data_IF_487727063411
#
_entry.id   IF_487727063411
#
_cell.length_a   1.000
_cell.length_b   1.000
_cell.length_c   1.000
_cell.angle_alpha   90.00
_cell.angle_beta   90.00
_cell.angle_gamma   90.00
#
_symmetry.space_group_name_H-M   'P 1'
#
loop_
_entity.id
_entity.type
_entity.pdbx_description
1 polymer ?
#
# COMPACT_ATOMS: atom_id res chain seq x y z
N UNK A 1 -23.53 9.38 -1.87
CA UNK A 1 -23.32 7.71 -1.63
C UNK A 1 -23.06 7.16 -0.34
N UNK A 2 -24.04 6.59 0.37
CA UNK A 2 -23.73 6.84 1.84
C UNK A 2 -22.65 5.95 2.29
N UNK A 3 -21.80 6.24 2.97
CA UNK A 3 -20.54 5.31 3.68
C UNK A 3 -21.88 4.52 4.73
N UNK A 4 -21.50 3.31 4.25
CA UNK A 4 -22.09 2.17 5.23
C UNK A 4 -21.21 2.60 6.48
N UNK A 5 -21.41 2.86 7.28
CA UNK A 5 -20.54 2.97 8.87
C UNK A 5 -21.20 1.52 9.45
N UNK A 6 -20.40 0.17 9.47
CA UNK A 6 -20.98 -0.75 9.57
C UNK A 6 -20.11 -0.99 11.40
N UNK A 7 -20.47 -1.45 12.28
CA UNK A 7 -20.40 -1.29 13.25
C UNK A 7 -19.46 -3.01 13.90
N UNK A 8 -18.18 -3.41 14.02
CA UNK A 8 -17.02 -4.25 13.83
C UNK A 8 -17.77 -5.20 15.15
N UNK A 9 -18.81 -5.28 15.69
CA UNK A 9 -19.43 -6.28 16.91
C UNK A 9 -20.62 -6.97 15.73
N UNK A 10 -21.34 -6.01 15.13
CA UNK A 10 -22.44 -7.23 14.21
C UNK A 10 -21.71 -8.45 13.03
N UNK A 11 -20.08 -8.04 12.17
CA UNK A 11 -19.33 -8.73 11.69
C UNK A 11 -18.73 -10.13 12.63
N UNK A 12 -18.49 -9.74 13.72
CA UNK A 12 -17.61 -10.78 14.70
C UNK A 12 -18.68 -12.12 14.89
N UNK A 13 -19.84 -11.73 15.09
CA UNK A 13 -21.34 -12.90 15.77
C UNK A 13 -21.68 -13.76 14.06
N UNK A 14 -21.45 -13.00 13.13
CA UNK A 14 -21.70 -13.81 11.46
C UNK A 14 -20.40 -14.34 10.70
N UNK A 15 -19.36 -14.00 11.77
CA UNK A 15 -17.89 -14.53 10.61
C UNK A 15 -18.16 -16.12 11.13
N UNK A 16 -18.89 -17.13 10.13
CA UNK A 16 -19.16 -18.51 10.21
C UNK A 16 -17.62 -19.35 10.51
N UNK A 17 -17.42 -20.70 10.37
CA UNK A 17 -16.04 -21.43 10.94
C UNK A 17 -15.19 -21.73 9.97
N UNK A 18 -15.64 -21.53 8.56
CA UNK A 18 -15.15 -22.29 7.27
C UNK A 18 -13.93 -21.21 6.86
N UNK A 19 -13.10 -20.82 7.48
CA UNK A 19 -12.14 -20.22 6.84
C UNK A 19 -10.83 -20.91 5.91
N UNK A 20 -11.18 -22.44 6.40
CA UNK A 20 -9.75 -23.64 5.33
C UNK A 20 -10.02 -23.57 3.78
N UNK A 21 -9.94 -22.42 3.44
CA UNK A 21 -9.96 -22.66 1.61
C UNK A 21 -8.90 -21.85 1.30
N UNK A 22 -8.38 -21.02 1.59
CA UNK A 22 -7.26 -20.01 0.67
C UNK A 22 -5.65 -19.35 1.52
N UNK A 23 -5.82 -18.91 2.68
CA UNK A 23 -4.72 -19.01 3.74
C UNK A 23 -5.05 -19.37 5.15
N UNK A 24 -4.46 -20.51 5.50
CA UNK A 24 -4.49 -20.79 6.82
C UNK A 24 -3.18 -19.50 7.61
N UNK A 25 -4.55 -19.72 9.11
CA UNK A 25 -3.72 -17.99 9.90
C UNK A 25 -2.87 -18.84 10.98
N UNK A 26 -2.71 -20.12 11.03
CA UNK A 26 -1.46 -20.98 11.57
C UNK A 26 -0.12 -20.97 11.18
N UNK A 27 -0.40 -21.21 9.81
CA UNK A 27 1.05 -21.13 9.09
C UNK A 27 1.84 -19.74 8.62
N UNK A 28 0.62 -18.15 8.58
CA UNK A 28 1.22 -17.34 8.67
C UNK A 28 1.61 -16.97 9.97
N UNK A 29 1.45 -17.01 11.00
CA UNK A 29 2.13 -17.36 12.48
C UNK A 29 3.56 -17.59 12.73
N UNK A 30 3.56 -18.67 11.93
CA UNK A 30 4.57 -19.65 11.99
C UNK A 30 5.80 -19.72 11.14
N UNK A 31 5.23 -18.42 10.00
CA UNK A 31 5.86 -17.94 8.95
C UNK A 31 6.66 -16.68 9.57
N UNK A 32 8.46 -16.35 8.82
CA UNK A 32 8.85 -15.51 9.59
C UNK A 32 7.91 -13.85 8.87
N UNK A 33 8.24 -12.76 9.30
CA UNK A 33 7.37 -11.30 8.81
C UNK A 33 7.32 -11.28 7.37
N UNK A 34 8.81 -11.53 6.51
CA UNK A 34 8.53 -11.66 5.52
C UNK A 34 9.66 -12.45 4.94
N UNK A 35 8.90 -13.05 3.41
CA UNK A 35 9.90 -13.67 3.19
C UNK A 35 11.21 -13.88 2.62
N UNK A 36 11.96 -13.91 2.76
CA UNK A 36 13.30 -13.43 1.57
C UNK A 36 13.25 -14.28 0.62
N UNK A 37 13.13 -13.90 -1.02
CA UNK A 37 13.09 -14.95 -1.93
C UNK A 37 14.13 -14.44 -2.72
N UNK A 38 15.18 -15.23 -2.44
CA UNK A 38 16.35 -15.63 -3.58
C UNK A 38 16.90 -15.40 -5.19
N UNK A 39 15.93 -15.45 -5.57
CA UNK A 39 15.60 -15.34 -7.29
C UNK A 39 15.36 -14.07 -7.51
N UNK A 40 15.88 -13.00 -7.30
CA UNK A 40 15.17 -11.79 -7.21
C UNK A 40 16.73 -10.79 -7.17
N UNK A 41 17.52 -11.22 -6.86
CA UNK A 41 18.49 -10.56 -7.08
C UNK A 41 19.70 -10.09 -8.38
N UNK A 42 19.34 -10.97 -9.34
CA UNK A 42 19.19 -10.54 -10.42
C UNK A 42 18.94 -9.66 -12.07
N UNK A 43 17.97 -9.04 -11.63
CA UNK A 43 16.85 -8.67 -12.23
C UNK A 43 16.36 -6.88 -12.07
N UNK A 44 17.50 -6.33 -13.59
CA UNK A 44 17.45 -5.11 -13.30
C UNK A 44 16.18 -4.50 -13.86
N UNK A 45 14.71 -4.80 -13.22
CA UNK A 45 13.36 -4.29 -13.62
C UNK A 45 13.21 -3.09 -12.66
N UNK A 46 13.84 -2.07 -12.23
CA UNK A 46 13.36 -0.63 -11.68
C UNK A 46 13.51 0.07 -12.70
N UNK A 47 11.80 0.57 -12.52
CA UNK A 47 11.62 1.71 -13.54
C UNK A 47 12.29 3.35 -12.48
N UNK A 48 12.84 4.52 -13.53
CA UNK A 48 13.30 5.32 -12.58
C UNK A 48 12.15 6.16 -12.59
N UNK A 49 12.19 6.90 -11.46
CA UNK A 49 11.30 7.94 -11.10
C UNK A 49 10.50 9.07 -11.57
N UNK A 50 11.09 9.24 -13.29
CA UNK A 50 10.66 10.14 -14.41
C UNK A 50 9.89 9.51 -14.63
N UNK A 51 9.58 7.89 -14.77
CA UNK A 51 8.16 6.95 -15.37
C UNK A 51 7.10 7.17 -14.47
N UNK A 52 7.67 7.01 -13.34
CA UNK A 52 6.31 7.61 -12.02
C UNK A 52 5.64 8.85 -12.37
N UNK A 53 6.72 10.02 -12.08
CA UNK A 53 6.11 11.68 -12.42
C UNK A 53 5.24 11.37 -14.01
N UNK A 54 4.94 10.30 -15.13
CA UNK A 54 4.43 10.55 -16.20
C UNK A 54 3.30 10.22 -15.97
N UNK A 55 3.15 8.68 -15.30
CA UNK A 55 2.11 7.55 -15.01
C UNK A 55 1.06 8.50 -13.34
N UNK A 56 1.59 8.79 -12.88
CA UNK A 56 0.86 8.79 -11.42
C UNK A 56 0.43 10.35 -11.52
N UNK A 57 -0.52 10.75 -10.36
CA UNK A 57 -0.82 12.18 -9.87
C UNK A 57 0.18 12.71 -8.98
N UNK A 58 -0.38 13.90 -8.88
CA UNK A 58 0.77 15.21 -8.56
C UNK A 58 1.71 14.56 -7.33
N UNK A 59 0.62 13.59 -6.31
CA UNK A 59 1.37 13.35 -5.16
C UNK A 59 1.81 11.95 -5.60
N UNK A 60 2.33 11.62 -6.36
CA UNK A 60 2.77 10.21 -6.50
C UNK A 60 2.21 9.25 -5.62
N UNK A 61 1.03 9.24 -5.75
CA UNK A 61 0.55 7.99 -4.10
C UNK A 61 0.39 6.72 -5.15
N UNK A 62 1.77 6.12 -5.16
CA UNK A 62 2.46 5.15 -5.13
C UNK A 62 3.44 4.88 -4.44
N UNK A 63 3.39 3.44 -3.48
CA UNK A 63 4.17 2.88 -3.05
C UNK A 63 5.01 1.62 -3.54
N UNK A 64 6.06 1.71 -3.30
CA UNK A 64 7.05 0.59 -3.52
C UNK A 64 7.56 -0.02 -1.84
N UNK A 65 7.20 -1.03 -2.10
CA UNK A 65 7.39 -2.15 -0.66
C UNK A 65 8.48 -2.93 -2.26
N UNK A 66 9.66 -2.39 -1.56
CA UNK A 66 10.75 -3.60 -1.62
C UNK A 66 10.28 -5.04 -1.07
N UNK A 67 9.98 -5.58 -1.51
CA UNK A 67 10.03 -7.07 -1.39
C UNK A 67 11.32 -7.48 -0.31
N UNK A 68 11.99 -8.39 0.09
CA UNK A 68 13.18 -8.08 0.70
C UNK A 68 13.81 -8.94 -0.36
N UNK A 69 13.21 -9.57 -1.26
CA UNK A 69 13.95 -9.36 -2.73
C UNK A 69 14.49 -8.19 -2.90
N UNK A 70 15.35 -7.70 -2.67
CA UNK A 70 16.33 -6.85 -3.23
C UNK A 70 16.60 -7.12 -4.61
N UNK A 71 16.00 -5.86 -5.67
CA UNK A 71 15.32 -6.27 -7.48
C UNK A 71 13.80 -6.99 -7.53
N UNK A 72 13.02 -7.37 -6.98
CA UNK A 72 11.55 -7.20 -7.23
C UNK A 72 10.85 -5.97 -6.67
N UNK A 73 10.46 -5.45 -7.21
CA UNK A 73 9.47 -4.79 -7.03
C UNK A 73 7.81 -5.25 -7.55
N UNK A 74 7.07 -5.76 -6.12
CA UNK A 74 5.93 -5.70 -5.89
C UNK A 74 4.98 -4.31 -6.19
N UNK A 75 4.71 -3.39 -7.50
CA UNK A 75 4.71 -2.09 -7.84
C UNK A 75 3.14 -1.65 -7.39
N UNK A 76 2.65 -1.71 -6.10
CA UNK A 76 1.36 -1.25 -5.52
C UNK A 76 1.21 0.02 -5.53
N UNK A 77 0.45 0.71 -6.66
CA UNK A 77 -0.28 1.72 -6.16
C UNK A 77 -1.63 2.02 -5.50
N UNK A 78 -1.04 2.74 -4.25
CA UNK A 78 -2.31 2.64 -3.33
C UNK A 78 -3.86 3.34 -4.32
N UNK A 79 -4.91 2.55 -3.68
CA UNK A 79 -6.41 3.24 -4.77
C UNK A 79 -6.62 4.71 -4.00
N UNK A 80 -6.59 5.40 -5.34
CA UNK A 80 -7.40 6.85 -4.89
C UNK A 80 -8.95 6.79 -4.97
N UNK A 81 -9.71 8.06 -3.94
CA UNK A 81 -11.03 8.10 -3.76
C UNK A 81 -11.87 8.74 -4.61
N UNK A 82 -12.46 8.30 -5.45
CA UNK A 82 -13.34 9.32 -6.70
C UNK A 82 -14.40 9.44 -6.08
N UNK A 83 -14.94 10.91 -5.11
CA UNK A 83 -16.29 11.25 -4.45
C UNK A 83 -17.31 11.67 -5.96
N UNK A 84 -18.24 11.57 -5.90
CA UNK A 84 -19.29 12.20 -6.82
C UNK A 84 -18.79 13.19 -7.45
N UNK A 85 -17.71 14.24 -6.96
CA UNK A 85 -17.83 15.45 -7.42
C UNK A 85 -15.98 15.59 -8.27
N UNK A 86 -15.22 14.31 -7.95
CA UNK A 86 -13.60 14.39 -8.14
C UNK A 86 -13.60 14.24 -9.44
N UNK A 87 -13.33 15.22 -10.62
CA UNK A 87 -13.21 14.71 -12.13
C UNK A 87 -11.58 14.33 -12.33
N UNK A 88 -10.68 14.32 -11.35
CA UNK A 88 -9.36 14.23 -11.37
C UNK A 88 -8.55 13.15 -10.65
N UNK A 89 -7.71 12.91 -11.31
CA UNK A 89 -6.48 11.73 -10.37
C UNK A 89 -6.36 12.65 -9.18
N UNK A 90 -6.08 13.73 -9.22
CA UNK A 90 -4.95 14.44 -8.39
C UNK A 90 -6.22 14.57 -7.39
N UNK A 91 -7.51 15.26 -7.61
CA UNK A 91 -8.55 15.25 -6.82
C UNK A 91 -8.43 14.14 -5.70
N UNK A 92 -8.50 12.75 -6.58
CA UNK A 92 -8.90 11.68 -5.94
C UNK A 92 -7.47 11.09 -4.97
N UNK A 93 -6.85 11.81 -5.47
CA UNK A 93 -5.07 11.26 -4.52
C UNK A 93 -5.67 11.64 -3.40
N UNK A 94 -5.56 13.57 -3.25
CA UNK A 94 -5.86 14.16 -2.15
C UNK A 94 -7.11 13.41 -0.90
N UNK A 95 -8.34 13.40 -2.24
CA UNK A 95 -9.74 13.06 -0.99
C UNK A 95 -9.25 11.48 -0.13
N UNK A 96 -8.45 10.68 -0.84
CA UNK A 96 -7.50 9.65 -0.17
C UNK A 96 -6.91 10.29 1.26
N UNK A 97 -6.01 10.94 0.92
CA UNK A 97 -4.96 11.11 1.60
C UNK A 97 -5.86 12.05 2.83
N UNK A 98 -7.15 12.90 2.43
CA UNK A 98 -7.97 13.68 3.58
C UNK A 98 -8.91 11.77 4.53
N UNK A 99 -9.44 11.35 3.53
CA UNK A 99 -9.74 10.22 4.48
C UNK A 99 -8.98 9.89 5.60
N UNK A 100 -7.88 9.16 5.07
CA UNK A 100 -6.83 8.60 5.64
C UNK A 100 -6.75 9.41 7.65
N UNK A 101 -6.52 10.83 7.41
CA UNK A 101 -6.31 11.95 8.49
C UNK A 101 -7.59 11.71 8.90
N UNK A 102 -8.77 11.78 8.32
CA UNK A 102 -10.31 11.64 9.22
C UNK A 102 -10.34 10.56 9.74
N UNK A 103 -10.02 9.07 9.25
CA UNK A 103 -10.17 7.64 9.91
C UNK A 103 -9.40 7.75 11.14
N UNK A 104 -8.16 7.73 10.72
CA UNK A 104 -6.81 7.71 11.71
C UNK A 104 -6.73 8.85 12.84
N UNK A 105 -7.78 9.91 12.98
CA UNK A 105 -8.79 11.20 13.97
C UNK A 105 -7.14 11.66 13.97
N UNK A 106 -6.36 12.30 12.99
CA UNK A 106 -5.21 12.75 12.87
C UNK A 106 -5.66 14.19 13.45
N UNK A 107 -4.81 15.14 14.53
CA UNK A 107 -4.52 16.05 14.55
C UNK A 107 -3.34 17.05 14.34
N UNK A 108 -3.36 18.12 14.20
CA UNK A 108 -1.82 19.26 14.26
C UNK A 108 -0.98 19.21 15.90
N UNK A 109 -0.22 18.63 15.91
CA UNK A 109 0.42 18.41 17.19
C UNK A 109 0.81 16.79 17.55
N UNK A 110 -0.05 16.10 16.58
CA UNK A 110 0.64 14.57 16.41
C UNK A 110 2.19 14.28 15.96
N UNK A 111 3.01 13.60 16.98
CA UNK A 111 3.66 12.32 16.19
C UNK A 111 3.25 11.29 15.49
N UNK A 112 4.12 11.15 14.12
CA UNK A 112 2.99 10.53 12.91
C UNK A 112 4.17 9.30 12.19
N UNK A 113 3.94 7.94 12.41
CA UNK A 113 4.64 7.22 11.81
C UNK A 113 4.06 6.96 11.03
N UNK A 114 4.68 6.48 9.27
CA UNK A 114 4.33 6.23 8.00
C UNK A 114 5.16 4.88 8.01
N UNK A 115 4.81 3.86 8.30
CA UNK A 115 5.56 2.63 7.85
C UNK A 115 5.29 2.51 6.25
N UNK A 116 6.29 2.14 5.97
CA UNK A 116 6.78 2.03 4.32
C UNK A 116 6.23 2.69 3.23
N UNK A 117 6.75 4.49 3.79
CA UNK A 117 6.28 5.38 2.84
C UNK A 117 5.89 5.28 1.93
N UNK A 118 6.88 4.75 0.64
CA UNK A 118 6.99 5.24 -0.65
C UNK A 118 7.79 5.99 -1.31
N UNK A 119 7.06 6.61 -1.96
CA UNK A 119 7.40 8.28 -2.35
C UNK A 119 7.16 9.01 -2.16
N UNK A 120 6.63 8.60 -0.32
CA UNK A 120 6.06 9.99 0.47
C UNK A 120 5.04 10.52 0.65
N UNK A 121 4.29 9.99 -0.48
CA UNK A 121 2.57 10.70 -0.72
C UNK A 121 1.85 11.27 0.48
N UNK A 122 1.59 10.08 1.75
CA UNK A 122 1.32 10.47 2.90
C UNK A 122 1.67 11.25 3.28
N UNK A 123 3.39 10.94 3.65
CA UNK A 123 4.38 11.74 4.87
C UNK A 123 4.27 13.10 4.56
N UNK A 124 4.35 13.54 2.90
CA UNK A 124 4.42 15.15 2.77
C UNK A 124 3.23 15.98 2.84
N UNK A 125 2.26 15.09 2.32
CA UNK A 125 0.45 15.40 2.26
C UNK A 125 0.21 16.19 3.99
N UNK A 126 1.09 14.99 4.73
CA UNK A 126 0.57 15.10 6.39
C UNK A 126 1.10 16.54 6.94
N UNK A 127 3.11 16.40 7.01
CA UNK A 127 3.96 17.22 7.26
C UNK A 127 3.24 18.79 6.84
N UNK A 128 3.19 18.96 4.85
CA UNK A 128 2.89 20.02 4.75
C UNK A 128 0.94 20.80 5.27
N UNK A 129 0.16 19.51 5.47
CA UNK A 129 -0.90 19.91 6.32
C UNK A 129 -1.05 20.48 8.11
N UNK A 130 -0.51 19.83 8.15
CA UNK A 130 -0.45 19.43 9.79
C UNK A 130 0.92 20.49 10.06
N UNK A 131 1.35 21.45 10.81
CA UNK A 131 2.99 22.23 10.67
C UNK A 131 3.27 22.12 12.01
N UNK A 132 2.69 21.76 13.30
CA UNK A 132 3.06 21.24 14.49
C UNK A 132 2.94 19.52 14.47
N UNK A 133 2.54 18.97 13.32
CA UNK A 133 3.01 17.13 13.56
C UNK A 133 4.55 17.27 13.26
N UNK A 134 5.10 16.02 14.05
CA UNK A 134 6.24 15.51 13.92
C UNK A 134 6.14 14.42 12.71
N UNK A 135 6.21 14.54 11.28
CA UNK A 135 6.09 12.88 10.91
C UNK A 135 7.54 12.23 10.41
N UNK A 136 7.82 10.95 10.36
CA UNK A 136 8.64 9.98 10.15
C UNK A 136 8.01 8.99 9.07
N UNK A 137 8.88 8.73 8.63
CA UNK A 137 8.12 8.00 7.36
C UNK A 137 9.44 6.98 7.59
N UNK A 138 9.02 5.39 7.11
CA UNK A 138 10.30 4.24 7.49
C UNK A 138 10.33 3.79 5.69
N UNK A 139 11.09 3.74 4.72
CA UNK A 139 10.90 2.98 3.55
C UNK A 139 12.29 2.21 3.60
N UNK A 140 12.33 1.46 2.07
CA UNK A 140 14.21 0.68 2.36
C UNK A 140 14.65 0.92 1.25
N UNK A 141 13.89 1.99 0.76
CA UNK A 141 14.53 2.28 -0.86
C UNK A 141 15.63 3.85 -0.39
N UNK A 142 16.56 3.79 -0.63
CA UNK A 142 17.53 5.00 -0.41
C UNK A 142 17.07 6.08 -1.46
N UNK A 143 16.81 5.57 -2.83
CA UNK A 143 15.95 6.55 -3.78
C UNK A 143 14.82 7.05 -3.07
N UNK A 144 14.06 6.25 -2.62
CA UNK A 144 12.89 7.10 -2.31
C UNK A 144 12.85 8.21 -1.49
N UNK A 145 13.74 7.94 -0.18
CA UNK A 145 14.52 9.18 0.77
C UNK A 145 14.92 9.71 0.69
N UNK A 146 15.80 9.88 -0.61
CA UNK A 146 16.39 11.13 -1.52
C UNK A 146 15.20 11.96 -1.80
N UNK A 147 14.39 10.86 -2.76
CA UNK A 147 13.41 11.99 -3.41
C UNK A 147 12.49 12.55 -2.20
N UNK A 148 11.88 11.74 -1.11
CA UNK A 148 11.22 12.35 -0.02
C UNK A 148 11.71 13.59 0.77
N UNK A 149 13.14 13.60 0.81
CA UNK A 149 14.57 14.49 1.23
C UNK A 149 14.30 15.94 0.13
N UNK A 150 14.38 15.97 -1.06
CA UNK A 150 13.97 16.68 -2.23
C UNK A 150 12.94 17.88 -1.99
N UNK A 151 11.64 16.89 -1.93
CA UNK A 151 10.75 17.19 -1.96
C UNK A 151 10.18 17.52 -0.69
N UNK A 152 10.85 17.46 0.71
CA UNK A 152 10.75 18.44 1.89
C UNK A 152 11.48 19.63 1.55
N UNK A 153 12.30 19.58 1.16
CA UNK A 153 13.33 20.97 0.87
C UNK A 153 12.44 21.65 -0.28
N UNK A 154 12.25 21.60 -1.53
CA UNK A 154 11.47 22.30 -2.10
C UNK A 154 10.11 22.49 -1.14
N UNK A 155 9.49 21.93 -0.48
CA UNK A 155 8.22 22.56 0.17
C UNK A 155 8.32 23.46 1.56
N UNK A 156 9.67 23.61 2.17
CA UNK A 156 10.22 24.08 3.42
C UNK A 156 9.71 23.71 3.90
N UNK A 157 9.29 22.45 4.09
CA UNK A 157 8.91 21.29 5.43
C UNK A 157 9.93 20.68 6.47
N UNK A 158 10.11 21.69 7.51
CA UNK A 158 10.99 20.85 8.76
C UNK A 158 10.42 19.94 9.55
N UNK A 159 9.27 19.77 9.43
CA UNK A 159 8.62 18.33 10.31
C UNK A 159 8.52 16.61 9.55
N UNK A 160 9.46 16.86 8.70
CA UNK A 160 9.60 15.38 8.64
C UNK A 160 10.85 15.17 8.54
N UNK A 161 11.18 13.51 8.33
CA UNK A 161 12.10 12.76 8.83
C UNK A 161 12.07 11.49 8.07
N UNK A 162 13.13 10.72 7.88
CA UNK A 162 13.04 9.50 6.95
C UNK A 162 13.66 8.48 7.17
N UNK A 163 13.65 7.49 7.61
CA UNK A 163 14.62 6.36 7.76
C UNK A 163 14.33 5.45 7.07
N UNK A 164 15.73 5.15 6.23
CA UNK A 164 15.72 3.43 5.27
C UNK A 164 15.97 2.72 6.56
N UNK A 165 14.95 1.59 6.61
CA UNK A 165 15.23 -0.07 7.44
C UNK A 165 14.51 -0.91 6.67
N UNK A 166 14.44 -1.59 7.09
CA UNK A 166 13.83 -3.35 6.81
C UNK A 166 12.84 -3.13 8.06
N UNK A 167 11.78 -2.56 7.80
CA UNK A 167 10.73 -2.88 9.36
C UNK A 167 10.44 -4.43 9.70
N UNK A 168 11.49 -5.65 8.87
CA UNK A 168 10.84 -6.86 9.27
C UNK A 168 12.14 -7.49 10.74
N UNK A 169 13.10 -6.63 10.58
CA UNK A 169 14.37 -6.54 11.55
C UNK A 169 14.59 -4.99 12.15
N UNK A 170 13.83 -4.33 12.11
CA UNK A 170 13.89 -2.87 12.55
C UNK A 170 13.53 -3.00 13.53
N UNK A 171 13.93 -2.16 14.89
CA UNK A 171 13.23 -2.11 16.12
C UNK A 171 13.53 -0.58 16.44
N UNK A 172 13.03 0.11 17.35
CA UNK A 172 13.46 1.49 17.63
C UNK A 172 12.49 1.63 18.87
N UNK A 173 13.16 2.34 19.88
CA UNK A 173 12.51 2.79 21.21
C UNK A 173 11.48 4.24 21.24
N UNK A 174 11.29 4.62 20.04
CA UNK A 174 10.72 5.60 19.84
C UNK A 174 9.15 5.37 19.45
N UNK A 175 8.31 6.55 19.87
CA UNK A 175 6.85 5.70 20.18
C UNK A 175 6.01 7.13 19.40
N UNK A 176 4.53 7.24 18.84
CA UNK A 176 4.30 7.45 17.91
C UNK A 176 2.25 7.67 18.08
N UNK A 177 1.91 8.81 18.15
CA UNK A 177 0.38 9.48 18.66
C UNK A 177 -0.54 8.48 17.45
N UNK A 178 0.08 8.25 15.73
CA UNK A 178 -0.49 7.93 15.11
C UNK A 178 0.32 7.09 13.80
N UNK A 179 0.09 6.03 13.88
CA UNK A 179 0.98 5.18 13.09
C UNK A 179 -0.14 4.63 11.57
N UNK A 180 0.51 5.21 10.70
CA UNK A 180 -0.23 4.67 9.46
C UNK A 180 0.65 3.58 8.27
N UNK A 181 0.14 2.76 8.33
CA UNK A 181 0.39 1.54 7.06
C UNK A 181 -0.18 1.32 6.10
N UNK A 182 -0.05 2.06 5.05
CA UNK A 182 -1.16 1.85 3.63
C UNK A 182 -0.32 0.55 3.20
N UNK A 183 -1.00 -0.11 2.23
CA UNK A 183 -0.65 -1.28 1.29
C UNK A 183 0.48 -1.88 1.44
N UNK A 184 0.76 -1.88 2.82
CA UNK A 184 1.76 -2.75 2.78
C UNK A 184 2.36 -4.63 3.97
N UNK A 185 1.21 -4.99 4.29
CA UNK A 185 0.72 -6.01 4.76
C UNK A 185 0.46 -6.97 4.03
N UNK A 186 0.51 -6.68 2.64
CA UNK A 186 0.02 -7.58 1.70
C UNK A 186 1.73 -8.30 1.20
N UNK A 187 2.72 -7.87 0.94
CA UNK A 187 4.15 -8.21 1.11
C UNK A 187 4.52 -9.00 2.64
N UNK A 188 3.50 -9.10 3.66
CA UNK A 188 4.49 -9.35 5.13
C UNK A 188 3.00 -10.70 5.11
N UNK A 189 3.80 -11.94 6.08
CA UNK A 189 3.51 -12.85 6.05
C UNK A 189 2.33 -13.27 7.91
N UNK A 190 3.80 -13.18 8.56
CA UNK A 190 3.55 -12.73 9.77
C UNK A 190 2.52 -11.39 10.80
N UNK A 191 1.62 -11.77 10.53
CA UNK A 191 0.60 -10.55 11.05
C UNK A 191 0.73 -10.30 12.42
N UNK A 192 0.72 -11.67 13.16
CA UNK A 192 1.20 -11.45 14.64
C UNK A 192 2.35 -10.84 15.20
N UNK A 193 3.64 -11.11 14.67
CA UNK A 193 4.39 -10.59 15.25
C UNK A 193 4.79 -8.96 14.61
N UNK A 194 4.88 -9.05 13.91
CA UNK A 194 4.36 -7.42 12.70
C UNK A 194 3.30 -6.69 13.91
N UNK A 195 2.39 -6.88 14.24
CA UNK A 195 1.25 -6.35 15.02
C UNK A 195 2.01 -6.29 16.37
N UNK A 196 2.21 -7.39 16.81
CA UNK A 196 3.45 -6.94 17.92
C UNK A 196 4.40 -6.38 18.28
N UNK A 197 5.15 -5.90 17.08
CA UNK A 197 6.15 -5.06 17.08
C UNK A 197 5.81 -3.78 16.61
N UNK A 198 4.92 -3.43 16.02
CA UNK A 198 3.89 -2.25 15.83
C UNK A 198 3.52 -1.58 17.16
N UNK A 199 2.44 -2.54 17.73
CA UNK A 199 2.58 -2.11 19.16
C UNK A 199 3.21 -1.57 19.75
N UNK A 200 4.61 -1.93 20.56
CA UNK A 200 5.58 -1.59 20.85
C UNK A 200 5.91 0.48 20.74
N UNK A 201 5.74 0.14 19.08
CA UNK A 201 5.62 1.94 19.02
C UNK A 201 4.32 2.45 19.24
N UNK A 202 3.78 2.38 19.63
CA UNK A 202 2.22 3.07 19.58
C UNK A 202 2.33 3.37 21.54
N UNK A 203 1.89 4.41 21.76
CA UNK A 203 1.32 5.21 22.97
C UNK A 203 0.11 4.95 23.84
N UNK A 204 0.22 4.45 24.89
CA UNK A 204 -1.45 4.31 25.05
C UNK A 204 -2.40 4.78 24.64
N UNK A 205 -2.82 6.07 23.87
CA UNK A 205 -3.86 6.68 23.30
C UNK A 205 -3.43 6.40 21.59
N UNK A 206 -2.35 5.48 21.68
CA UNK A 206 -1.81 5.79 19.86
C UNK A 206 -3.22 5.30 18.57
N UNK A 207 -2.95 5.20 17.78
CA UNK A 207 -4.08 4.75 16.96
C UNK A 207 -3.37 3.77 15.36
N UNK A 208 -3.45 2.89 15.10
CA UNK A 208 -2.84 2.24 14.29
C UNK A 208 -3.66 2.29 13.52
N UNK A 209 -3.37 3.31 11.76
CA UNK A 209 -4.37 2.64 10.63
C UNK A 209 -4.41 2.02 9.25
N UNK A 210 -4.67 1.18 9.33
CA UNK A 210 -4.11 -0.25 8.37
C UNK A 210 -4.98 0.01 6.86
N UNK A 211 -4.41 0.11 5.81
CA UNK A 211 -4.92 0.53 4.48
C UNK A 211 -4.05 -1.09 3.60
N UNK A 212 -4.85 -1.85 3.58
CA UNK A 212 -4.55 -3.06 2.24
C UNK A 212 -5.79 -3.53 1.54
N UNK A 213 -5.53 -3.38 0.36
CA UNK A 213 -6.10 -4.23 -0.56
C UNK A 213 -7.02 -5.73 -0.31
N UNK A 214 -7.56 -6.15 -0.76
CA UNK A 214 -8.60 -7.61 0.35
C UNK A 214 -9.31 -8.07 -1.17
N UNK A 215 -9.78 -9.32 -1.37
CA UNK A 215 -10.82 -10.15 -1.62
C UNK A 215 -12.23 -9.92 -0.56
N UNK A 216 -13.29 -9.96 -0.40
CA UNK A 216 -14.61 -9.65 0.16
C UNK A 216 -14.57 -10.50 1.31
N UNK A 217 -14.09 -12.07 0.98
CA UNK A 217 -14.38 -13.44 1.86
C UNK A 217 -13.07 -13.86 1.45
N UNK A 218 -12.39 -14.15 0.75
CA UNK A 218 -10.99 -15.24 0.57
C UNK A 218 -9.47 -14.45 0.77
N UNK A 219 -9.13 -15.19 1.51
CA UNK A 219 -7.82 -14.24 1.32
C UNK A 219 -6.55 -15.91 0.94
N UNK A 220 -6.03 -15.45 -0.64
CA UNK A 220 -4.68 -16.07 -0.71
C UNK A 220 -3.37 -16.12 -1.02
N UNK A 221 -1.91 -16.49 -1.03
CA UNK A 221 -0.95 -16.51 -1.84
C UNK A 221 -1.09 -16.28 -3.16
N UNK A 222 -0.21 -15.15 -3.61
CA UNK A 222 -0.02 -15.03 -4.85
C UNK A 222 1.34 -16.44 -5.11
N UNK A 223 0.70 -17.17 -5.70
CA UNK A 223 1.77 -18.59 -6.41
C UNK A 223 1.57 -18.54 -7.79
N UNK A 224 2.88 -18.81 -7.94
CA UNK A 224 3.35 -18.83 -9.55
C UNK A 224 2.64 -20.46 -9.65
N UNK A 225 1.08 -20.75 -9.87
CA UNK A 225 1.08 -22.03 -9.88
C UNK A 225 0.98 -22.94 -11.23
N UNK A 226 0.67 -21.71 -12.34
CA UNK A 226 0.49 -22.16 -13.91
C UNK A 226 1.66 -21.60 -14.79
N UNK A 227 1.73 -21.98 -15.93
CA UNK A 227 2.71 -21.05 -16.95
C UNK A 227 1.71 -19.57 -17.29
N UNK A 228 0.26 -19.65 -17.41
CA UNK A 228 -0.49 -18.36 -17.09
C UNK A 228 0.20 -17.32 -16.45
N UNK A 229 0.12 -17.52 -15.09
CA UNK A 229 0.07 -16.82 -14.03
C UNK A 229 1.10 -15.59 -14.51
N UNK A 230 1.33 -15.45 -15.17
CA UNK A 230 2.88 -14.42 -15.34
C UNK A 230 2.67 -12.59 -14.40
N UNK A 231 1.22 -12.65 -14.40
CA UNK A 231 1.00 -11.24 -13.23
C UNK A 231 1.52 -11.54 -11.83
N UNK A 232 1.38 -12.47 -11.38
CA UNK A 232 1.74 -13.06 -10.00
C UNK A 232 3.34 -13.00 -10.42
N UNK A 233 4.06 -13.96 -11.63
CA UNK A 233 5.43 -14.27 -11.42
C UNK A 233 6.35 -12.39 -11.86
N UNK A 234 5.79 -12.02 -12.32
CA UNK A 234 6.07 -10.30 -13.03
C UNK A 234 6.13 -9.26 -11.48
N UNK A 235 5.20 -9.12 -11.04
CA UNK A 235 4.24 -8.29 -10.01
C UNK A 235 3.92 -8.19 -8.84
N UNK A 236 3.61 -9.43 -8.74
CA UNK A 236 3.13 -9.97 -7.25
C UNK A 236 3.79 -11.29 -6.16
N UNK A 237 5.13 -11.69 -6.80
CA UNK A 237 6.11 -12.67 -6.55
C UNK A 237 5.72 -12.70 -4.74
N UNK A 238 5.66 -13.71 -3.58
CA UNK A 238 5.95 -13.82 -2.70
C UNK A 238 4.81 -13.14 -2.04
N UNK A 239 3.48 -12.04 -2.72
CA UNK A 239 3.07 -11.21 -1.77
C UNK A 239 1.63 -12.18 -1.58
N UNK A 240 0.91 -11.91 -0.96
CA UNK A 240 -0.76 -12.37 -0.18
C UNK A 240 -2.31 -11.16 -0.52
N UNK A 241 -2.69 -11.71 -1.44
CA UNK A 241 -4.25 -11.28 -1.36
C UNK A 241 -4.61 -11.79 0.17
N UNK A 242 -4.76 -10.68 1.06
CA UNK A 242 -5.79 -10.40 2.30
C UNK A 242 -7.06 -10.58 1.85
N UNK A 243 -7.99 -11.24 2.77
CA UNK A 243 -9.43 -11.31 3.03
C UNK A 243 -9.92 -10.00 3.73
N UNK A 244 -10.79 -9.25 3.40
CA UNK A 244 -11.02 -7.90 4.28
C UNK A 244 -11.43 -8.17 5.83
N UNK A 245 -11.35 -9.60 6.13
CA UNK A 245 -11.41 -9.61 7.43
C UNK A 245 -10.57 -10.10 8.48
N UNK A 246 -9.50 -10.17 7.60
CA UNK A 246 -7.62 -11.23 8.00
C UNK A 246 -7.34 -11.04 9.41
N UNK A 247 -7.05 -8.99 9.32
CA UNK A 247 -6.44 -8.69 10.60
C UNK A 247 -7.50 -8.46 11.69
N UNK A 248 -8.63 -9.27 11.90
CA UNK A 248 -9.70 -9.32 12.93
C UNK A 248 -9.42 -10.39 13.87
N UNK A 249 -8.42 -11.33 13.09
CA UNK A 249 -7.90 -12.49 13.94
C UNK A 249 -6.54 -11.87 14.35
N UNK A 250 -6.00 -11.34 14.07
CA UNK A 250 -4.41 -10.69 14.64
C UNK A 250 -4.69 -9.49 15.79
N UNK A 251 -5.52 -9.76 16.69
CA UNK A 251 -5.46 -8.83 17.79
C UNK A 251 -4.69 -9.17 19.02
N UNK A 252 -3.83 -9.82 19.43
CA UNK A 252 -3.30 -9.77 20.17
C UNK A 252 -2.77 -9.04 21.36
N UNK A 253 -2.07 -7.87 20.53
CA UNK A 253 -1.48 -6.69 20.92
C UNK A 253 -1.86 -5.83 20.38
N UNK A 254 -2.93 -5.54 19.82
CA UNK A 254 -3.84 -4.49 19.44
C UNK A 254 -5.35 -4.68 19.44
N UNK A 255 -6.01 -3.95 19.27
CA UNK A 255 -7.88 -4.23 19.28
C UNK A 255 -8.56 -2.93 18.34
N UNK A 256 -9.22 -3.55 17.53
CA UNK A 256 -9.88 -3.06 16.46
C UNK A 256 -11.13 -1.96 16.98
N UNK A 257 -10.86 -0.69 16.36
CA UNK A 257 -11.60 0.32 16.55
C UNK A 257 -12.66 0.29 15.92
N UNK A 258 -12.74 0.66 14.63
CA UNK A 258 -13.26 0.61 13.40
C UNK A 258 -12.64 -0.21 12.12
N UNK A 259 -13.90 -0.41 11.25
CA UNK A 259 -13.37 -1.31 10.01
C UNK A 259 -14.16 -0.48 9.06
N UNK A 260 -13.66 -0.41 7.85
CA UNK A 260 -14.42 -0.12 6.76
C UNK A 260 -14.01 -0.37 5.43
N UNK A 261 -14.81 -1.18 4.22
CA UNK A 261 -14.60 -0.83 3.00
C UNK A 261 -14.60 -0.06 2.29
N UNK A 262 -13.29 -0.33 1.05
CA UNK A 262 -13.60 0.97 0.21
C UNK A 262 -13.89 0.07 -0.97
N UNK A 263 -15.53 0.33 -2.08
CA UNK A 263 -15.52 -0.16 -2.74
C UNK A 263 -14.41 -0.06 -4.12
N UNK A 264 -14.39 -1.63 -4.85
CA UNK A 264 -12.92 -1.69 -5.67
C UNK A 264 -13.05 -0.54 -6.87
N UNK A 265 -14.65 -0.47 -7.63
CA UNK A 265 -14.53 0.88 -8.83
C UNK A 265 -13.07 1.80 -8.46
N UNK A 266 -12.73 2.28 -7.32
CA UNK A 266 -12.40 3.91 -7.02
C UNK A 266 -10.71 2.86 -7.20
N UNK A 267 -10.27 1.84 -7.07
CA UNK A 267 -9.32 1.03 -7.56
C UNK A 267 -9.35 0.97 -8.99
N UNK A 268 -10.04 0.44 -9.41
CA UNK A 268 -10.34 0.23 -10.80
C UNK A 268 -10.06 1.93 -11.61
N UNK A 269 -11.06 2.40 -11.17
CA UNK A 269 -10.69 3.69 -12.15
C UNK A 269 -9.61 4.96 -11.52
N UNK A 270 -8.86 4.02 -10.35
CA UNK A 270 -7.28 4.08 -9.90
C UNK A 270 -6.26 4.08 -11.72
N UNK A 271 -6.66 2.52 -11.93
CA UNK A 271 -5.87 2.10 -12.85
C UNK A 271 -6.18 2.56 -14.06
N UNK A 272 -7.41 2.98 -14.65
CA UNK A 272 -7.41 3.23 -15.78
C UNK A 272 -7.04 4.91 -15.91
N UNK A 273 -7.11 5.35 -15.18
CA UNK A 273 -6.62 6.72 -15.27
C UNK A 273 -5.05 6.67 -15.14
N UNK A 274 -4.49 5.99 -14.21
CA UNK A 274 -2.83 5.05 -15.11
C UNK A 274 -2.66 5.19 -16.34
N UNK A 275 -3.45 4.04 -16.70
CA UNK A 275 -3.50 3.57 -17.96
C UNK A 275 -3.80 4.90 -19.24
N UNK A 276 -4.41 5.44 -19.51
CA UNK A 276 -4.92 6.62 -19.80
C UNK A 276 -3.46 7.82 -19.72
N UNK A 277 -2.86 7.99 -18.70
CA UNK A 277 -1.66 9.02 -18.96
C UNK A 277 -0.27 8.07 -19.39
N UNK A 278 -0.36 6.90 -19.37
CA UNK A 278 0.77 6.28 -19.92
C UNK A 278 0.45 5.90 -21.19
N UNK A 279 -0.72 5.99 -21.93
CA UNK A 279 -1.15 5.77 -23.04
C UNK A 279 -0.62 7.00 -24.08
N UNK A 280 -1.01 8.70 -23.16
CA UNK A 280 -0.98 9.58 -23.62
C UNK A 280 0.67 10.15 -23.48
N UNK A 281 1.30 9.64 -22.49
CA UNK A 281 2.60 9.91 -22.50
C UNK A 281 3.97 8.82 -23.36
N UNK A 282 3.32 7.88 -24.01
CA UNK A 282 4.20 6.82 -24.50
C UNK A 282 5.15 7.23 -25.31
N UNK A 283 5.38 8.86 -25.69
CA UNK A 283 6.80 9.16 -26.40
C UNK A 283 7.62 9.46 -25.44
N UNK A 284 7.17 9.84 -24.49
CA UNK A 284 8.08 10.17 -23.41
C UNK A 284 8.59 9.05 -22.43
N UNK A 285 7.50 8.10 -22.41
CA UNK A 285 8.15 6.46 -21.95
C UNK A 285 9.13 5.55 -22.93
N UNK A 286 8.89 5.96 -23.49
CA UNK A 286 9.69 5.18 -24.89
C UNK A 286 11.34 4.91 -24.23
N UNK A 287 11.78 6.24 -24.48
CA UNK A 287 13.15 6.40 -23.88
C UNK A 287 13.54 5.97 -22.76
N UNK A 288 12.47 6.33 -21.49
CA UNK A 288 12.85 5.19 -20.16
C UNK A 288 12.95 4.17 -19.98
N UNK A 289 11.57 3.23 -21.07
CA UNK A 289 11.99 2.08 -20.88
C UNK A 289 12.85 0.95 -21.67
N UNK A 290 13.79 2.11 -22.93
CA UNK A 290 14.58 1.55 -23.96
C UNK A 290 16.16 1.27 -23.09
N UNK A 291 16.10 2.63 -21.97
CA UNK A 291 17.18 2.81 -21.17
C UNK A 291 17.39 1.90 -20.00
N UNK A 292 16.10 1.75 -19.38
CA UNK A 292 15.67 0.63 -18.57
C UNK A 292 15.61 -0.84 -18.46
N UNK A 293 15.50 -1.30 -19.70
CA UNK A 293 15.22 -2.68 -19.91
C UNK A 293 15.67 -3.03 -21.73
N UNK A 294 16.72 -1.96 -21.81
CA UNK A 294 17.80 -2.26 -23.56
C UNK A 294 15.76 -2.08 -24.53
N UNK A 295 16.37 -1.62 -25.77
CA UNK A 295 16.02 -1.25 -26.87
C UNK A 295 14.81 -2.62 -27.41
N UNK A 296 15.58 -3.72 -27.52
CA UNK A 296 15.05 -5.16 -27.73
C UNK A 296 13.48 -5.71 -26.58
N UNK A 297 14.16 -4.86 -25.13
CA UNK A 297 12.81 -5.43 -24.53
C UNK A 297 11.77 -4.32 -24.21
N UNK A 298 12.13 -2.94 -24.55
CA UNK A 298 11.27 -1.63 -24.13
C UNK A 298 9.76 -1.64 -24.72
N UNK A 299 9.48 -2.26 -25.65
CA UNK A 299 8.21 -2.91 -26.06
C UNK A 299 7.62 -3.52 -25.70
N UNK A 300 7.92 -5.04 -24.88
CA UNK A 300 7.50 -5.91 -24.20
C UNK A 300 6.88 -5.46 -22.82
N UNK A 301 8.31 -4.52 -22.32
CA UNK A 301 7.91 -4.21 -20.82
C UNK A 301 7.08 -2.84 -20.96
N UNK A 302 6.48 -1.84 -22.36
CA UNK A 302 5.65 -1.14 -22.17
C UNK A 302 4.29 -1.78 -22.33
N UNK A 303 4.03 -2.81 -22.95
CA UNK A 303 2.85 -4.03 -22.64
C UNK A 303 2.90 -4.46 -21.74
N UNK A 304 3.54 -5.39 -20.66
CA UNK A 304 3.85 -5.97 -20.09
C UNK A 304 2.90 -4.78 -18.64
N UNK A 305 3.62 -3.23 -18.46
CA UNK A 305 2.91 -2.34 -17.71
C UNK A 305 1.37 -1.79 -17.91
N UNK A 306 1.17 -1.85 -19.20
CA UNK A 306 -0.23 -1.67 -19.82
C UNK A 306 -0.68 -2.82 -19.43
N UNK A 307 -1.04 -4.09 -19.65
CA UNK A 307 -1.53 -5.26 -18.95
C UNK A 307 -1.87 -5.11 -17.30
N UNK A 308 -0.53 -4.63 -16.72
CA UNK A 308 -0.69 -4.65 -15.39
C UNK A 308 -1.90 -3.92 -15.14
N UNK A 309 -2.01 -2.32 -15.41
CA UNK A 309 -2.75 -1.54 -15.25
C UNK A 309 -4.76 -1.63 -15.90
N UNK A 310 -3.99 -3.08 -16.60
CA UNK A 310 -6.00 -3.24 -17.40
C UNK A 310 -6.24 -4.30 -16.57
N UNK A 311 -5.23 -5.26 -16.06
CA UNK A 311 -5.46 -6.21 -15.15
C UNK A 311 -6.05 -6.06 -14.04
N UNK A 312 -5.23 -4.88 -13.44
CA UNK A 312 -5.76 -4.15 -11.88
C UNK A 312 -7.32 -3.52 -12.21
N UNK A 313 -7.57 -3.01 -13.37
CA UNK A 313 -8.74 -2.47 -13.76
C UNK A 313 -9.92 -3.05 -13.51
N UNK A 314 -9.61 -4.46 -14.43
CA UNK A 314 -10.80 -5.50 -14.52
C UNK A 314 -10.80 -6.38 -12.84
N UNK A 315 -10.13 -6.24 -12.16
CA UNK A 315 -10.17 -7.37 -11.27
C UNK A 315 -11.21 -6.50 -10.25
N UNK A 316 -10.42 -5.64 -9.67
CA UNK A 316 -11.02 -4.61 -8.70
C UNK A 316 -12.80 -3.72 -9.48
N UNK A 317 -12.63 -3.63 -10.54
CA UNK A 317 -13.89 -3.68 -11.50
C UNK A 317 -14.83 -4.79 -11.46
N UNK A 318 -14.38 -5.75 -11.22
CA UNK A 318 -15.23 -7.35 -11.01
C UNK A 318 -16.67 -7.42 -10.45
N UNK A 319 -17.95 -7.26 -10.76
CA UNK A 319 -19.09 -7.47 -10.21
C UNK A 319 -19.38 -6.17 -9.74
N UNK A 320 -19.17 -4.94 -10.49
CA UNK A 320 -19.11 -3.60 -9.50
C UNK A 320 -18.36 -2.83 -8.61
N UNK A 321 -17.45 -3.96 -8.38
CA UNK A 321 -15.99 -3.46 -7.51
C UNK A 321 -16.81 -4.33 -6.05
N UNK A 322 -16.91 -5.53 -6.30
CA UNK A 322 -18.05 -6.04 -4.79
C UNK A 322 -17.15 -7.02 -4.44
N UNK A 323 -16.47 -7.19 -5.26
CA UNK A 323 -15.56 -9.19 -5.14
C UNK A 323 -13.99 -8.25 -4.85
N UNK A 324 -13.24 -8.06 -4.93
CA UNK A 324 -11.95 -7.03 -4.55
C UNK A 324 -11.96 -5.70 -4.57
N UNK A 325 -11.71 -5.39 -3.07
CA UNK A 325 -11.58 -4.15 -2.82
C UNK A 325 -10.28 -3.57 -1.61
N UNK A 326 -10.85 -2.24 -1.00
CA UNK A 326 -9.50 -1.97 -0.15
C UNK A 326 -10.32 -1.80 1.25
N UNK A 327 -10.04 -2.87 1.87
CA UNK A 327 -10.14 -2.49 3.64
C UNK A 327 -9.32 -1.65 4.46
N UNK A 328 -9.78 -0.82 5.27
CA UNK A 328 -9.29 0.18 6.17
C UNK A 328 -9.71 -0.39 7.47
N UNK A 329 -8.58 -0.12 8.30
CA UNK A 329 -8.82 -0.58 9.65
C UNK A 329 -8.23 0.57 10.85
N UNK A 330 -8.73 0.70 11.76
CA UNK A 330 -7.94 1.63 12.79
C UNK A 330 -8.10 0.68 14.16
N UNK A 331 -7.00 0.59 14.77
CA UNK A 331 -6.79 -0.32 15.63
C UNK A 331 -6.13 0.65 16.82
N UNK A 332 -6.26 0.22 18.18
CA UNK A 332 -5.65 1.06 19.09
C UNK A 332 -4.55 -0.09 20.03
N UNK A 333 -3.99 0.13 21.02
CA UNK A 333 -3.33 -0.41 21.61
C UNK A 333 -4.01 -1.64 22.84
N UNK A 334 -3.37 -2.30 23.18
CA UNK A 334 -4.21 -2.94 24.40
C UNK A 334 -3.20 -2.74 25.93
#
# INVERSE_FOLDING_TARGET
MALKNFSARSYLQNASPNIDRIVNTRALTESPIAIKTEKAKTQHYELPTSFFKLVLGKQLKYRQTISLCQNLTSSLCSCCYFAGTSNTLEEAEKAMLELYCERAQLKDGHSVLDIGCGWGSLCLYVAQKYRNCKVTGICNSTTQKTYIEEQSRDLQLQNLDVIVADISTFDMDATYDRIFSIEMFEHMKNYKDLLKKISKWMEPDSLLFVHHFCHKVFAYHFEDVNEDDWITRYFFTGGTMPSANLLLYFQDDVSVVNHWLVNGKHYAKTSEEWLKRMDKNLSSIKPIMEATYGEDSAVKWTVYWRTFFIAVAELFGYNDGEEWMVALFLFKKK
#
